data_IF_821597259401
#
_entry.id   IF_821597259401
#
_cell.length_a   1.000
_cell.length_b   1.000
_cell.length_c   1.000
_cell.angle_alpha   90.00
_cell.angle_beta   90.00
_cell.angle_gamma   90.00
#
_symmetry.space_group_name_H-M   'P 1'
#
loop_
_entity.id
_entity.type
_entity.pdbx_description
1 polymer ?
#
# COMPACT_ATOMS: atom_id res chain seq x y z
N UNK A 1 -27.83 -3.15 7.23
CA UNK A 1 -27.57 -3.45 7.96
C UNK A 1 -25.75 -3.02 9.11
N UNK A 2 -25.77 -2.99 9.97
CA UNK A 2 -24.68 -2.13 10.85
C UNK A 2 -23.38 -2.66 10.36
N UNK A 3 -22.33 -1.93 9.63
CA UNK A 3 -21.17 -2.26 9.71
C UNK A 3 -20.47 -3.31 10.85
N UNK A 4 -19.82 -3.91 11.03
CA UNK A 4 -18.43 -4.67 11.81
C UNK A 4 -18.06 -3.50 12.83
N UNK A 5 -17.85 -3.84 13.54
CA UNK A 5 -16.70 -2.84 14.43
C UNK A 5 -15.87 -3.06 15.21
N UNK A 6 -14.55 -3.07 15.83
CA UNK A 6 -14.15 -3.62 16.96
C UNK A 6 -14.89 -3.24 18.39
N UNK A 7 -15.17 -4.33 19.34
CA UNK A 7 -15.12 -4.34 20.26
C UNK A 7 -14.65 -3.11 21.36
N UNK A 8 -13.20 -3.31 21.34
CA UNK A 8 -12.24 -2.84 22.21
C UNK A 8 -11.03 -2.16 21.56
N UNK A 9 -10.48 -1.03 21.48
CA UNK A 9 -9.42 -0.72 20.93
C UNK A 9 -8.67 0.18 21.65
N UNK A 10 -7.14 -0.58 21.93
CA UNK A 10 -6.50 0.65 22.82
C UNK A 10 -5.52 1.25 21.54
N UNK A 11 -5.15 2.59 21.72
CA UNK A 11 -4.36 3.21 20.62
C UNK A 11 -3.22 4.05 21.32
N UNK A 12 -2.06 4.14 21.39
CA UNK A 12 -1.12 4.31 21.61
C UNK A 12 -0.39 4.97 20.72
N UNK A 13 0.00 6.54 20.67
CA UNK A 13 1.29 7.33 19.60
C UNK A 13 2.57 6.16 19.97
N UNK A 14 3.11 6.03 19.01
CA UNK A 14 4.56 5.40 19.21
C UNK A 14 5.31 6.74 19.07
N UNK A 15 6.17 6.75 20.46
CA UNK A 15 7.10 8.21 20.54
C UNK A 15 8.59 7.31 20.54
N UNK A 16 8.78 6.14 20.42
CA UNK A 16 9.88 5.33 20.59
C UNK A 16 10.28 5.39 18.35
N UNK A 17 11.80 5.77 17.89
CA UNK A 17 12.12 6.48 17.02
C UNK A 17 12.10 5.63 15.97
N UNK A 18 13.08 5.76 15.04
CA UNK A 18 12.91 4.51 13.84
C UNK A 18 13.24 2.80 14.23
N UNK A 19 11.59 2.42 14.18
CA UNK A 19 11.68 1.12 14.25
C UNK A 19 11.22 0.41 13.35
N UNK A 20 11.03 -0.78 13.40
CA UNK A 20 10.30 -1.72 12.51
C UNK A 20 8.48 -1.20 12.38
N UNK A 21 8.22 -1.33 10.91
CA UNK A 21 6.80 -1.18 11.47
C UNK A 21 5.97 -2.63 10.43
N UNK A 22 4.56 -3.05 11.49
CA UNK A 22 4.25 -3.97 11.40
C UNK A 22 2.77 -3.85 11.62
N UNK A 23 2.32 -4.03 10.43
CA UNK A 23 0.45 -4.78 10.61
C UNK A 23 0.24 -6.00 10.41
N UNK A 24 -0.43 -6.22 11.86
CA UNK A 24 -1.15 -7.73 11.55
C UNK A 24 -2.64 -8.05 11.48
N UNK A 25 -3.08 -8.20 10.48
CA UNK A 25 -4.72 -8.08 10.00
C UNK A 25 -4.96 -9.72 9.94
N UNK A 26 -5.61 -10.69 10.68
CA UNK A 26 -6.29 -11.79 10.16
C UNK A 26 -7.32 -11.51 9.32
N UNK A 27 -7.73 -11.82 8.17
CA UNK A 27 -9.19 -12.05 7.77
C UNK A 27 -10.46 -12.47 8.35
N UNK A 28 -9.79 -13.81 8.54
CA UNK A 28 -10.61 -14.86 9.77
C UNK A 28 -10.62 -14.21 10.92
N UNK A 29 -10.34 -13.24 11.55
CA UNK A 29 -10.84 -13.06 12.73
C UNK A 29 -10.78 -11.23 13.11
N UNK A 30 -11.49 -10.85 14.11
CA UNK A 30 -11.46 -9.66 14.42
C UNK A 30 -10.45 -8.88 15.02
N UNK A 31 -9.48 -9.88 15.58
CA UNK A 31 -7.85 -9.18 15.79
C UNK A 31 -7.25 -7.82 15.15
N UNK A 32 -6.56 -7.14 15.26
CA UNK A 32 -5.97 -5.95 14.55
C UNK A 32 -5.14 -5.50 15.23
N UNK A 33 -3.24 -5.43 14.73
CA UNK A 33 -2.37 -4.94 15.75
C UNK A 33 -1.60 -4.14 14.69
N UNK A 34 -1.18 -2.90 15.21
CA UNK A 34 0.13 -1.99 14.15
C UNK A 34 0.61 -2.10 15.55
N UNK A 35 2.50 -1.58 14.74
CA UNK A 35 3.33 -1.85 15.63
C UNK A 35 4.30 -0.62 14.85
N UNK A 36 4.25 0.25 15.25
CA UNK A 36 4.98 1.67 14.60
C UNK A 36 4.44 2.69 12.70
N UNK A 37 3.10 2.00 13.20
CA UNK A 37 2.64 2.64 11.42
C UNK A 37 1.78 3.81 11.35
N UNK A 38 1.94 4.11 10.28
CA UNK A 38 1.77 5.76 10.37
C UNK A 38 0.70 5.96 9.81
N UNK A 39 -0.42 7.22 10.38
CA UNK A 39 -1.80 7.52 9.77
C UNK A 39 -1.99 7.22 8.15
N UNK A 40 -0.95 7.73 7.46
CA UNK A 40 -0.84 7.42 5.89
C UNK A 40 -0.94 6.23 5.72
N UNK A 41 0.10 5.25 5.94
CA UNK A 41 -0.18 3.61 6.03
C UNK A 41 -1.57 2.98 6.72
N UNK A 42 -2.13 3.35 7.70
CA UNK A 42 -3.65 3.00 8.29
C UNK A 42 -4.55 3.29 6.81
N UNK A 43 -4.24 4.60 6.66
CA UNK A 43 -5.86 4.84 5.83
C UNK A 43 -4.77 4.37 4.33
N UNK A 44 -4.39 3.39 3.72
CA UNK A 44 -3.86 2.65 2.75
C UNK A 44 -4.40 1.31 2.88
N UNK A 45 -4.26 0.87 4.07
CA UNK A 45 -4.98 -0.18 4.57
C UNK A 45 -6.36 0.16 4.22
N UNK A 46 -7.02 0.84 5.05
CA UNK A 46 -8.37 0.98 4.98
C UNK A 46 -9.72 1.41 4.00
N UNK A 47 -8.23 2.11 2.67
CA UNK A 47 -9.32 2.55 1.67
C UNK A 47 -8.79 1.34 0.32
N UNK A 48 -7.86 0.85 0.89
CA UNK A 48 -7.51 0.13 -0.29
C UNK A 48 -6.88 0.94 -1.38
N UNK A 49 -6.02 1.48 -0.85
CA UNK A 49 -5.23 2.73 -1.98
C UNK A 49 -3.71 3.00 -1.92
N UNK A 50 -2.89 3.23 -2.99
CA UNK A 50 -1.75 3.55 -2.45
C UNK A 50 -1.55 4.97 -1.95
N UNK A 51 -0.40 4.70 -1.01
CA UNK A 51 -0.16 5.84 0.13
C UNK A 51 -0.25 7.20 -1.18
N UNK A 52 0.07 6.91 -2.09
CA UNK A 52 0.77 8.51 -3.22
C UNK A 52 -0.82 9.07 -3.77
N UNK A 53 -1.90 8.38 -3.58
CA UNK A 53 -3.19 8.89 -3.85
C UNK A 53 -4.31 8.89 -2.76
N UNK A 54 -3.35 9.14 -0.94
CA UNK A 54 -3.75 9.98 -0.66
C UNK A 54 -3.43 11.37 0.01
N UNK A 55 -4.29 12.47 -0.23
CA UNK A 55 -3.78 13.71 0.08
C UNK A 55 -4.65 14.42 1.21
N UNK A 56 -4.20 15.88 1.57
CA UNK A 56 -4.93 16.76 2.25
C UNK A 56 -4.70 16.38 3.79
N UNK A 57 -3.71 15.15 4.33
CA UNK A 57 -3.24 14.49 5.38
C UNK A 57 -2.88 16.26 6.37
N UNK A 58 -3.40 16.86 7.31
CA UNK A 58 -2.22 17.91 8.56
C UNK A 58 -0.81 17.11 8.31
N UNK A 59 0.39 17.99 7.75
CA UNK A 59 1.66 17.31 8.06
C UNK A 59 2.16 17.01 9.83
N UNK A 60 1.13 17.66 10.65
CA UNK A 60 1.66 17.22 11.86
C UNK A 60 1.18 16.08 12.10
N UNK A 61 0.05 15.40 11.46
CA UNK A 61 -0.66 14.11 11.54
C UNK A 61 0.13 13.05 10.86
N UNK A 62 0.37 13.57 9.74
CA UNK A 62 1.14 12.61 8.68
C UNK A 62 2.71 12.09 8.82
N UNK A 63 3.48 12.84 10.05
CA UNK A 63 4.58 12.45 11.09
C UNK A 63 4.12 11.32 12.28
N UNK A 64 2.91 11.49 12.35
CA UNK A 64 2.38 10.58 13.64
C UNK A 64 2.85 8.85 13.38
N UNK A 65 2.77 8.02 14.63
CA UNK A 65 2.95 6.42 14.30
C UNK A 65 2.08 6.22 15.13
N UNK A 66 1.77 4.78 15.01
CA UNK A 66 0.07 4.33 16.23
C UNK A 66 0.85 2.86 16.40
N UNK A 67 0.79 2.52 17.79
CA UNK A 67 0.73 1.39 18.02
C UNK A 67 -1.53 1.38 18.43
N UNK A 68 -1.61 0.13 17.48
CA UNK A 68 -3.21 0.05 17.88
C UNK A 68 -2.77 -1.71 18.39
N UNK A 69 -4.13 -1.76 19.54
CA UNK A 69 -4.57 -2.95 19.39
C UNK A 69 -6.07 -2.86 19.60
N UNK A 70 -6.38 -3.82 18.48
CA UNK A 70 -7.82 -4.05 18.43
C UNK A 70 -8.62 -5.17 18.66
N UNK A 71 -9.62 -6.09 18.71
CA UNK A 71 -10.46 -7.26 18.87
C UNK A 71 -11.62 -6.81 19.06
N UNK A 72 -12.24 -8.04 18.65
CA UNK A 72 -13.86 -7.86 18.01
C UNK A 72 -14.21 -8.92 19.29
N UNK A 73 -15.65 -8.64 19.04
CA UNK A 73 -16.70 -9.88 19.91
C UNK A 73 -16.44 -11.23 19.24
N UNK A 74 -16.38 -12.39 20.21
CA UNK A 74 -16.20 -13.80 18.90
C UNK A 74 -17.30 -14.12 18.40
N UNK A 75 -18.37 -13.49 18.44
CA UNK A 75 -19.40 -13.64 17.12
C UNK A 75 -19.15 -13.02 15.65
N UNK A 76 -18.30 -11.82 15.89
CA UNK A 76 -17.61 -11.47 14.74
C UNK A 76 -16.64 -12.22 14.18
N UNK A 77 -16.10 -13.01 15.23
CA UNK A 77 -14.83 -14.04 14.67
C UNK A 77 -15.04 -15.49 14.26
N UNK A 78 -16.47 -16.01 14.55
CA UNK A 78 -16.95 -16.61 14.07
C UNK A 78 -17.33 -16.42 12.47
N UNK A 79 -18.02 -15.45 12.59
CA UNK A 79 -18.84 -14.85 11.22
C UNK A 79 -17.50 -15.11 10.24
N UNK A 80 -16.41 -13.83 10.36
CA UNK A 80 -15.28 -13.67 9.66
C UNK A 80 -14.64 -15.11 9.34
N UNK A 81 -14.54 -16.02 10.13
CA UNK A 81 -13.58 -17.27 10.01
C UNK A 81 -14.18 -18.47 9.13
N UNK A 82 -15.72 -17.84 8.42
CA UNK A 82 -16.48 -18.52 7.70
C UNK A 82 -16.67 -17.61 6.25
N UNK A 83 -16.13 -16.32 6.38
CA UNK A 83 -15.77 -16.37 4.95
C UNK A 83 -15.28 -15.82 4.18
N UNK A 84 -15.15 -16.19 2.87
CA UNK A 84 -14.10 -15.85 1.52
C UNK A 84 -12.90 -14.68 1.65
N UNK A 85 -12.03 -15.37 1.71
CA UNK A 85 -10.64 -14.01 2.53
C UNK A 85 -10.83 -12.83 2.09
N UNK A 86 -11.04 -12.62 0.85
CA UNK A 86 -11.49 -11.30 -0.05
C UNK A 86 -12.59 -10.51 0.47
N UNK A 87 -13.78 -11.32 1.13
CA UNK A 87 -14.72 -10.66 1.91
C UNK A 87 -14.01 -10.59 3.17
N UNK A 88 -13.70 -11.16 4.06
CA UNK A 88 -13.45 -10.62 5.39
C UNK A 88 -12.38 -9.98 5.66
N UNK A 89 -11.29 -9.67 4.30
CA UNK A 89 -10.52 -8.63 4.11
C UNK A 89 -11.41 -7.23 3.77
N UNK A 90 -12.38 -7.20 3.25
CA UNK A 90 -13.20 -5.92 2.95
C UNK A 90 -13.45 -5.81 4.42
N UNK A 91 -14.42 -6.76 5.04
CA UNK A 91 -14.74 -5.89 6.17
C UNK A 91 -13.96 -5.43 7.51
N UNK A 92 -12.41 -6.19 7.43
CA UNK A 92 -11.81 -5.72 8.38
C UNK A 92 -11.20 -4.44 7.80
N UNK A 93 -11.24 -3.99 6.56
CA UNK A 93 -11.25 -2.40 6.62
C UNK A 93 -12.71 -1.60 6.77
N UNK A 94 -13.24 -2.34 6.41
CA UNK A 94 -14.88 -1.36 7.18
C UNK A 94 -14.72 -1.06 8.83
N UNK A 95 -14.37 -1.95 9.38
CA UNK A 95 -13.72 -1.91 10.86
C UNK A 95 -12.76 -0.88 11.14
N UNK A 96 -11.64 -0.97 10.69
CA UNK A 96 -10.32 0.50 10.39
C UNK A 96 -11.13 1.25 9.93
N UNK A 97 -12.25 1.81 9.03
CA UNK A 97 -12.57 2.88 8.47
C UNK A 97 -13.40 3.29 9.86
N UNK A 98 -14.02 2.14 10.28
CA UNK A 98 -15.06 2.94 11.64
C UNK A 98 -14.26 3.20 12.69
N UNK A 99 -13.36 2.88 13.15
CA UNK A 99 -11.86 3.15 14.24
C UNK A 99 -11.52 3.77 14.25
N UNK A 100 -11.07 4.74 12.49
CA UNK A 100 -10.59 5.61 12.33
C UNK A 100 -11.56 6.91 12.40
N UNK A 101 -12.71 6.71 12.18
CA UNK A 101 -14.07 7.65 11.60
C UNK A 101 -14.24 8.19 13.42
N UNK A 102 -14.53 7.13 14.41
CA UNK A 102 -14.42 7.25 15.57
C UNK A 102 -12.99 8.35 16.72
N UNK A 103 -11.85 7.34 16.43
CA UNK A 103 -11.34 7.66 17.46
C UNK A 103 -10.31 8.61 16.93
N UNK A 104 -10.27 9.09 15.32
CA UNK A 104 -9.56 10.10 14.93
C UNK A 104 -10.56 11.28 14.14
N UNK A 105 -11.87 10.93 14.41
CA UNK A 105 -12.53 11.93 14.10
C UNK A 105 -12.36 12.21 12.46
N UNK A 106 -11.85 11.00 12.00
CA UNK A 106 -11.86 10.62 10.22
C UNK A 106 -12.92 11.24 9.84
N UNK A 107 -12.51 12.60 8.66
CA UNK A 107 -13.83 12.49 7.21
C UNK A 107 -12.64 12.80 6.03
N UNK A 108 -13.69 11.95 5.18
CA UNK A 108 -12.88 11.73 3.78
C UNK A 108 -14.07 11.70 2.68
N UNK A 109 -13.48 12.27 1.43
CA UNK A 109 -14.05 11.83 0.20
C UNK A 109 -13.19 11.37 -0.53
N UNK A 110 -14.02 11.12 -2.17
CA UNK A 110 -13.00 10.84 -3.11
C UNK A 110 -13.13 12.08 -4.34
N UNK A 111 -12.28 12.34 -4.70
CA UNK A 111 -12.20 13.78 -6.28
C UNK A 111 -10.96 12.67 -7.42
N UNK A 112 -11.66 13.50 -8.11
CA UNK A 112 -10.12 13.40 -9.53
C UNK A 112 -9.47 14.59 -9.35
N UNK A 113 -8.22 14.43 -9.30
CA UNK A 113 -7.16 15.35 -9.39
C UNK A 113 -5.86 15.36 -10.02
N UNK A 114 -5.83 16.16 -10.86
CA UNK A 114 -4.86 16.20 -11.91
C UNK A 114 -3.44 16.33 -10.70
N UNK A 115 -2.50 15.33 -10.91
CA UNK A 115 -1.22 15.32 -10.24
C UNK A 115 -0.16 14.71 -10.92
N UNK A 116 1.07 15.07 -10.70
CA UNK A 116 1.93 14.53 -11.98
C UNK A 116 2.30 12.78 -11.03
N UNK A 117 1.99 12.15 -12.28
CA UNK A 117 2.32 10.67 -12.18
C UNK A 117 3.41 10.43 -13.28
N UNK A 118 3.49 8.78 -13.34
CA UNK A 118 3.99 7.90 -14.08
C UNK A 118 3.15 7.33 -14.79
N UNK A 119 3.31 7.29 -16.15
CA UNK A 119 2.69 5.87 -16.94
C UNK A 119 3.45 4.82 -16.75
N UNK A 120 2.90 3.50 -16.56
CA UNK A 120 3.84 2.53 -17.12
C UNK A 120 2.81 1.75 -18.42
N UNK A 121 4.24 1.69 -19.33
CA UNK A 121 3.83 1.65 -20.44
C UNK A 121 4.24 0.23 -21.21
N UNK A 122 4.33 -0.35 -22.43
CA UNK A 122 4.96 -1.40 -23.25
C UNK A 122 6.39 -0.46 -23.41
N UNK A 123 7.80 -0.66 -23.53
CA UNK A 123 9.12 -0.40 -24.01
C UNK A 123 8.44 -0.90 -25.76
N UNK A 124 9.47 0.17 -26.33
CA UNK A 124 9.33 -0.59 -28.09
C UNK A 124 10.29 -2.22 -27.92
N UNK A 125 11.56 -2.61 -27.14
CA UNK A 125 11.70 -4.26 -27.04
C UNK A 125 10.50 -4.99 -26.81
N UNK A 126 9.04 -4.41 -26.59
CA UNK A 126 8.35 -5.32 -26.34
C UNK A 126 8.42 -5.87 -24.16
N UNK A 127 7.42 -6.50 -24.10
CA UNK A 127 7.17 -6.88 -22.25
C UNK A 127 8.46 -8.28 -22.17
N UNK A 128 8.89 -8.14 -21.36
CA UNK A 128 10.09 -9.55 -20.76
C UNK A 128 9.23 -9.97 -19.04
N UNK A 129 7.90 -10.63 -19.25
CA UNK A 129 7.75 -10.68 -18.23
C UNK A 129 7.37 -12.73 -18.05
N UNK A 130 7.47 -13.09 -17.62
CA UNK A 130 7.21 -14.31 -16.89
C UNK A 130 6.14 -15.06 -16.72
N UNK A 131 5.35 -15.71 -17.32
CA UNK A 131 3.86 -16.01 -17.13
C UNK A 131 4.29 -16.85 -15.63
N UNK A 132 3.33 -16.87 -14.50
CA UNK A 132 3.35 -17.39 -13.46
C UNK A 132 1.78 -18.24 -13.36
N UNK A 133 1.76 -19.53 -12.76
CA UNK A 133 0.43 -20.28 -12.41
C UNK A 133 0.02 -20.12 -11.22
N UNK A 134 0.70 -19.61 -10.12
CA UNK A 134 0.20 -19.61 -8.54
C UNK A 134 -1.37 -18.37 -8.73
N UNK A 135 -2.01 -18.68 -7.67
CA UNK A 135 -3.58 -17.95 -6.84
C UNK A 135 -2.86 -16.47 -6.67
N UNK A 136 -2.05 -16.83 -5.80
CA UNK A 136 -1.43 -16.57 -4.33
C UNK A 136 -0.71 -15.25 -4.97
N UNK A 137 -0.56 -14.17 -4.27
CA UNK A 137 0.42 -12.61 -4.95
C UNK A 137 1.06 -12.65 -3.58
N UNK A 138 2.65 -12.97 -3.88
CA UNK A 138 3.77 -12.51 -2.77
C UNK A 138 4.71 -11.63 -3.54
N UNK A 139 4.67 -10.68 -2.97
CA UNK A 139 5.29 -9.39 -3.21
C UNK A 139 6.53 -9.54 -1.96
N UNK A 140 7.92 -8.99 -2.30
CA UNK A 140 9.16 -9.23 -1.46
C UNK A 140 9.97 -8.29 -2.34
N UNK A 141 10.00 -6.93 -1.48
CA UNK A 141 10.80 -5.61 -2.50
C UNK A 141 11.36 -5.34 -1.10
N UNK A 142 12.83 -4.55 -1.34
CA UNK A 142 13.63 -4.02 -0.53
C UNK A 142 14.44 -3.25 -1.55
N UNK A 143 15.77 -2.40 -0.94
CA UNK A 143 16.45 -1.55 -1.63
C UNK A 143 16.86 -2.33 -2.63
N UNK A 144 16.96 -1.52 -3.68
CA UNK A 144 17.69 -2.27 -4.82
C UNK A 144 16.91 -3.48 -5.42
N UNK A 145 16.07 -4.29 -4.78
CA UNK A 145 15.16 -5.22 -5.70
C UNK A 145 13.53 -5.08 -5.32
N UNK A 146 13.07 -5.99 -6.04
CA UNK A 146 11.77 -6.01 -6.24
C UNK A 146 11.35 -7.64 -6.72
N UNK A 147 10.52 -8.50 -6.24
CA UNK A 147 9.98 -9.86 -6.35
C UNK A 147 8.40 -9.79 -6.58
N UNK A 148 7.83 -9.76 -7.52
CA UNK A 148 6.39 -10.16 -7.41
C UNK A 148 5.94 -11.27 -8.04
N UNK A 149 5.31 -12.32 -7.29
CA UNK A 149 4.79 -13.57 -7.65
C UNK A 149 3.30 -13.59 -7.51
N UNK A 150 3.26 -13.79 -8.87
CA UNK A 150 1.60 -14.45 -9.36
C UNK A 150 0.53 -12.80 -9.00
N UNK A 151 -1.05 -13.34 -8.92
CA UNK A 151 -2.31 -12.76 -8.93
C UNK A 151 -2.79 -11.93 -10.11
N UNK A 152 -3.92 -12.39 -10.64
CA UNK A 152 -4.62 -11.60 -12.22
C UNK A 152 -4.02 -10.28 -12.38
N UNK A 153 -3.51 -9.55 -10.83
CA UNK A 153 -3.42 -8.01 -11.15
C UNK A 153 -1.78 -7.80 -11.36
N UNK A 154 -0.71 -9.05 -11.28
CA UNK A 154 0.49 -8.50 -11.78
C UNK A 154 1.30 -7.00 -11.57
N UNK A 155 1.01 -6.73 -12.51
CA UNK A 155 1.46 -5.23 -13.56
C UNK A 155 1.12 -4.04 -12.54
N UNK A 156 -0.33 -4.57 -12.15
CA UNK A 156 -0.52 -3.05 -10.98
C UNK A 156 -0.10 -3.26 -9.88
N UNK A 157 0.10 -4.35 -9.79
CA UNK A 157 1.07 -4.71 -7.61
C UNK A 157 2.24 -4.22 -8.60
N UNK A 158 3.11 -4.17 -9.44
CA UNK A 158 4.20 -3.60 -10.17
C UNK A 158 3.97 -1.63 -9.89
N UNK A 159 3.32 -1.60 -9.87
CA UNK A 159 2.94 -0.45 -10.49
C UNK A 159 2.59 0.31 -9.25
N UNK A 160 1.88 -0.06 -7.97
CA UNK A 160 1.51 0.10 -6.74
C UNK A 160 2.79 0.27 -5.85
N UNK A 161 3.68 -1.14 -6.23
CA UNK A 161 4.61 -1.18 -5.47
C UNK A 161 6.17 -0.14 -5.87
N UNK A 162 6.01 -0.07 -7.36
CA UNK A 162 6.78 1.26 -7.89
C UNK A 162 6.78 2.66 -7.38
N UNK A 163 5.54 2.75 -6.72
CA UNK A 163 4.80 4.64 -6.42
C UNK A 163 5.39 4.62 -4.89
N UNK A 164 5.83 3.43 -4.72
CA UNK A 164 6.54 3.78 -3.35
C UNK A 164 7.79 4.56 -3.08
N UNK A 165 8.84 4.22 -4.19
CA UNK A 165 9.76 4.09 -4.50
C UNK A 165 9.75 6.00 -5.19
N UNK A 166 9.21 5.48 -6.02
CA UNK A 166 9.29 7.25 -6.89
C UNK A 166 8.43 8.39 -6.30
N UNK A 167 7.79 8.44 -5.16
CA UNK A 167 7.19 9.11 -4.44
C UNK A 167 5.09 9.65 -5.31
N UNK A 168 5.14 9.35 -5.85
CA UNK A 168 4.37 9.65 -7.38
C UNK A 168 3.45 8.47 -7.39
N UNK A 169 2.40 9.01 -8.10
CA UNK A 169 1.42 7.48 -8.74
C UNK A 169 2.14 6.73 -9.74
N UNK A 170 1.73 5.30 -10.06
CA UNK A 170 2.05 5.34 -11.14
C UNK A 170 0.84 4.81 -11.59
N UNK A 171 0.50 4.88 -12.99
CA UNK A 171 -0.42 4.68 -14.00
C UNK A 171 -0.22 3.18 -14.93
N UNK A 172 -1.07 2.19 -14.48
CA UNK A 172 -1.12 0.91 -15.25
C UNK A 172 -1.53 1.50 -16.71
N UNK A 173 -0.76 1.34 -17.94
CA UNK A 173 -1.73 1.27 -19.23
C UNK A 173 -1.04 0.92 -20.17
N UNK A 174 -0.45 -0.58 -19.60
CA UNK A 174 0.05 -1.88 -20.54
C UNK A 174 -0.75 -2.60 -21.36
N UNK A 175 -2.32 -2.51 -20.78
CA UNK A 175 -2.82 -3.28 -21.49
C UNK A 175 -2.57 -4.99 -21.36
N UNK A 176 -1.29 -5.23 -20.55
CA UNK A 176 -1.26 -6.57 -19.97
C UNK A 176 -2.30 -7.14 -19.00
N UNK A 177 -2.55 -8.24 -19.46
CA UNK A 177 -3.59 -9.27 -18.37
C UNK A 177 -3.01 -10.18 -18.03
N UNK A 178 -3.11 -10.93 -16.65
CA UNK A 178 -2.45 -12.18 -15.83
C UNK A 178 -2.11 -12.42 -15.32
N UNK A 179 -1.32 -13.62 -14.87
CA UNK A 179 -0.43 -13.27 -13.97
C UNK A 179 0.68 -13.80 -14.02
N UNK A 180 2.10 -13.15 -14.00
CA UNK A 180 3.09 -12.95 -14.24
C UNK A 180 4.17 -13.25 -12.93
N UNK A 181 5.20 -13.63 -12.60
CA UNK A 181 6.68 -13.30 -12.26
C UNK A 181 7.34 -12.33 -12.16
N UNK A 182 7.71 -11.41 -11.70
CA UNK A 182 8.27 -9.91 -11.93
C UNK A 182 9.44 -10.11 -10.49
N UNK A 183 10.67 -9.95 -11.70
CA UNK A 183 12.05 -9.95 -10.99
C UNK A 183 12.79 -8.36 -11.56
N UNK A 184 12.90 -7.70 -10.91
CA UNK A 184 12.95 -6.14 -10.80
C UNK A 184 14.83 -6.21 -9.57
N UNK A 185 15.91 -5.87 -10.35
CA UNK A 185 16.74 -5.65 -9.79
C UNK A 185 17.21 -4.08 -10.10
N UNK A 186 17.92 -3.21 -9.42
CA UNK A 186 18.23 -1.78 -9.54
C UNK A 186 19.56 -1.43 -8.88
N UNK A 187 20.29 -0.25 -8.97
CA UNK A 187 21.20 0.46 -8.02
C UNK A 187 20.45 1.07 -7.68
N UNK A 188 20.18 1.40 -6.01
CA UNK A 188 19.28 2.68 -5.54
C UNK A 188 20.10 3.92 -5.57
N UNK A 189 19.38 4.95 -5.67
CA UNK A 189 19.80 6.46 -5.53
C UNK A 189 20.65 7.15 -4.29
N UNK A 190 20.35 6.49 -2.89
CA UNK A 190 20.57 7.19 -1.99
C UNK A 190 21.91 6.18 -1.12
N UNK A 191 22.80 5.28 -2.32
CA UNK A 191 24.01 4.85 -1.40
C UNK A 191 25.09 5.92 -1.75
N UNK A 192 25.56 6.62 -0.40
CA UNK A 192 25.87 7.20 -0.34
C UNK A 192 27.55 6.59 -1.03
N UNK A 193 28.67 6.81 -1.88
CA UNK A 193 29.94 5.99 -1.90
C UNK A 193 31.01 5.52 -0.90
N UNK A 194 30.93 4.80 -0.50
CA UNK A 194 31.39 4.02 0.72
C UNK A 194 31.59 2.41 0.42
N UNK A 195 31.71 2.17 -1.01
CA UNK A 195 32.13 1.28 -1.22
C UNK A 195 32.62 1.35 -2.98
N UNK A 196 33.54 1.24 -4.07
CA UNK A 196 33.57 1.17 -5.19
C UNK A 196 32.92 0.29 -6.25
N UNK A 197 31.95 -0.01 -6.35
CA UNK A 197 31.18 -0.89 -6.86
C UNK A 197 29.60 -0.56 -6.72
N UNK A 198 29.04 0.15 -6.92
CA UNK A 198 27.36 0.57 -7.59
C UNK A 198 27.49 0.81 -8.97
N UNK A 199 27.93 -0.42 -9.91
CA UNK A 199 27.77 -0.44 -11.09
C UNK A 199 26.48 -1.19 -11.44
N UNK A 200 25.57 -0.58 -11.80
CA UNK A 200 24.46 -1.30 -11.65
C UNK A 200 23.23 -0.24 -12.02
N UNK A 201 21.96 -0.70 -12.97
CA UNK A 201 21.32 0.06 -13.71
C UNK A 201 20.37 0.98 -12.12
N UNK A 202 20.27 2.03 -13.01
CA UNK A 202 19.06 3.06 -12.58
C UNK A 202 17.72 1.93 -12.64
N UNK A 203 16.67 2.50 -11.37
CA UNK A 203 15.21 2.14 -11.75
C UNK A 203 14.47 1.87 -13.01
N UNK A 204 14.64 3.32 -13.73
CA UNK A 204 14.40 3.29 -14.75
C UNK A 204 14.46 2.32 -15.40
N UNK A 205 16.20 2.12 -15.83
CA UNK A 205 17.26 1.11 -16.88
C UNK A 205 16.45 0.13 -16.25
N UNK A 206 16.55 -0.44 -15.32
CA UNK A 206 15.88 -1.93 -15.03
C UNK A 206 15.26 -2.27 -15.91
N UNK A 207 13.56 -1.10 -15.04
CA UNK A 207 12.37 -1.48 -15.61
C UNK A 207 12.27 -1.66 -17.12
N UNK A 208 13.24 -1.08 -17.76
CA UNK A 208 13.40 -0.88 -20.10
C UNK A 208 14.11 -1.90 -19.73
N UNK A 209 15.14 -2.36 -19.34
CA UNK A 209 16.26 -3.58 -19.77
C UNK A 209 15.44 -4.82 -19.13
N UNK A 210 14.86 -4.83 -18.11
CA UNK A 210 15.13 -6.41 -17.63
C UNK A 210 13.76 -6.51 -17.53
N UNK A 211 12.46 -5.61 -17.72
CA UNK A 211 10.96 -6.16 -18.07
C UNK A 211 10.67 -5.48 -19.27
N UNK A 212 11.02 -4.97 -19.86
CA UNK A 212 10.61 -4.53 -21.40
C UNK A 212 9.37 -3.24 -21.20
N UNK A 213 9.63 -2.95 -20.22
CA UNK A 213 8.21 -1.73 -19.70
C UNK A 213 9.04 -0.69 -19.72
N UNK A 214 8.26 0.83 -19.60
CA UNK A 214 8.71 2.29 -19.41
C UNK A 214 7.79 2.67 -18.60
N UNK A 215 8.60 4.09 -17.91
CA UNK A 215 7.74 4.51 -17.46
C UNK A 215 7.84 6.46 -18.04
N UNK A 216 6.75 7.21 -17.89
CA UNK A 216 6.57 8.12 -18.46
C UNK A 216 6.34 9.03 -17.74
N UNK A 217 6.62 10.19 -17.46
CA UNK A 217 6.42 10.96 -16.77
C UNK A 217 4.95 11.75 -17.11
N UNK A 218 3.79 12.05 -16.97
CA UNK A 218 2.87 12.69 -17.44
C UNK A 218 1.92 13.59 -15.90
N UNK A 219 1.05 14.72 -16.62
CA UNK A 219 -0.23 15.30 -15.58
C UNK A 219 -1.33 14.11 -16.07
N UNK A 220 -1.86 13.56 -15.06
CA UNK A 220 -3.15 12.53 -14.89
C UNK A 220 -4.24 13.13 -14.45
N UNK A 221 -5.62 12.91 -14.50
CA UNK A 221 -6.80 12.73 -13.82
C UNK A 221 -6.30 11.46 -12.65
N UNK A 222 -6.41 11.75 -11.26
CA UNK A 222 -6.34 10.56 -10.77
C UNK A 222 -7.13 10.58 -9.50
N UNK A 223 -8.24 9.39 -9.22
CA UNK A 223 -9.11 9.46 -8.42
C UNK A 223 -8.27 9.39 -6.95
N UNK A 224 -8.28 10.11 -6.25
CA UNK A 224 -7.89 10.25 -5.11
C UNK A 224 -8.52 10.14 -3.70
N UNK A 225 -8.24 9.45 -2.49
CA UNK A 225 -8.61 9.93 -1.20
C UNK A 225 -8.45 11.50 -0.98
N UNK A 226 -9.37 12.30 -0.18
CA UNK A 226 -9.24 14.19 0.50
C UNK A 226 -9.38 13.37 1.44
N UNK A 227 -8.52 13.45 2.49
CA UNK A 227 -8.86 13.91 4.22
C UNK A 227 -9.08 15.13 4.23
N UNK A 228 -10.37 15.22 4.72
CA UNK A 228 -10.91 16.39 5.16
C UNK A 228 -10.92 17.24 6.39
N UNK A 229 -10.94 16.21 7.55
CA UNK A 229 -10.73 15.90 8.54
C UNK A 229 -10.00 15.06 9.68
N UNK A 230 -9.23 15.54 9.89
CA UNK A 230 -8.46 13.90 11.26
C UNK A 230 -7.88 14.92 12.60
N UNK A 231 -7.96 14.52 13.82
CA UNK A 231 -7.08 15.12 14.99
C UNK A 231 -6.79 13.63 15.63
N UNK A 232 -6.11 13.95 16.91
CA UNK A 232 -4.66 12.80 17.04
C UNK A 232 -5.92 12.36 17.83
N UNK A 233 -5.87 10.30 18.46
CA UNK A 233 -6.69 9.61 18.75
C UNK A 233 -6.97 10.11 20.08
N UNK A 234 -8.88 9.98 19.89
CA UNK A 234 -9.29 10.29 21.74
C UNK A 234 -8.85 9.20 22.53
N UNK A 235 -8.84 9.47 24.14
CA UNK A 235 -7.89 8.72 25.29
C UNK A 235 -8.98 7.37 25.15
N UNK A 236 -8.18 6.35 25.22
CA UNK A 236 -8.78 4.77 25.40
C UNK A 236 -9.80 4.69 26.83
#
# INVERSE_FOLDING_TARGET
MVSPTFDVASIRQNKEGEGHSDIWSNPANGNFRTNNVSLRALLQVAYSLPQSRIVNIPSAMDKLRFNIEAKSDPSINDRLSKLPADQGVAEKRQMLQALLTDRFQLKTHRENRELPVYVLVVAKSGAKLQAWKSNGTTVNAGNGYMHIQGGANSVDVLGGTLATYLGRPVLNKTAIKGTYKITLTWTPDDQAPTSSAASGPSLFTAIQEQLGLKLEAAKAPVEVLVVDHVEPPSPN
#
